data_IF_136013045611
#
_entry.id   IF_136013045611
#
_cell.length_a   1.000
_cell.length_b   1.000
_cell.length_c   1.000
_cell.angle_alpha   90.00
_cell.angle_beta   90.00
_cell.angle_gamma   90.00
#
_symmetry.space_group_name_H-M   'P 1'
#
loop_
_entity.id
_entity.type
_entity.pdbx_description
1 polymer ?
#
# COMPACT_ATOMS: atom_id res chain seq x y z
N UNK A 1 -30.46 27.66 24.45
CA UNK A 1 -29.89 27.20 23.46
C UNK A 1 -30.14 25.23 24.09
N UNK A 2 -30.83 24.49 23.06
CA UNK A 2 -30.48 23.35 23.10
C UNK A 2 -29.32 22.86 22.15
N UNK A 3 -28.34 22.00 23.24
CA UNK A 3 -27.17 21.71 22.26
C UNK A 3 -27.68 20.17 21.95
N UNK A 4 -27.82 19.99 20.26
CA UNK A 4 -27.94 18.64 20.03
C UNK A 4 -27.36 17.99 19.09
N UNK A 5 -27.18 17.12 18.62
CA UNK A 5 -26.47 16.38 17.23
C UNK A 5 -27.56 16.26 16.40
N UNK A 6 -27.11 16.81 14.97
CA UNK A 6 -28.08 16.35 14.01
C UNK A 6 -27.46 16.03 12.74
N UNK A 7 -28.30 15.10 11.98
CA UNK A 7 -27.58 14.17 10.79
C UNK A 7 -28.37 14.77 10.06
N UNK A 8 -27.70 15.16 8.66
CA UNK A 8 -28.90 15.84 7.64
C UNK A 8 -28.41 15.05 6.45
N UNK A 9 -29.51 14.79 5.36
CA UNK A 9 -29.05 13.86 3.83
C UNK A 9 -29.39 14.76 3.21
N UNK A 10 -28.23 14.66 2.28
CA UNK A 10 -28.33 15.66 0.95
C UNK A 10 -28.79 15.00 -0.15
N UNK A 11 -29.37 13.69 0.11
CA UNK A 11 -30.31 12.82 -1.28
C UNK A 11 -31.91 12.80 -0.72
N UNK A 12 -32.50 12.74 -1.61
CA UNK A 12 -34.11 13.03 -1.48
C UNK A 12 -34.51 11.43 -1.02
N UNK A 13 -35.24 10.76 -0.02
CA UNK A 13 -35.79 9.53 -0.34
C UNK A 13 -37.22 8.92 0.15
N UNK A 14 -37.97 7.96 -0.50
CA UNK A 14 -39.46 7.91 -0.28
C UNK A 14 -39.69 7.45 1.00
N UNK A 15 -41.23 7.72 1.51
CA UNK A 15 -41.72 6.69 2.56
C UNK A 15 -41.49 5.52 2.74
N UNK A 16 -40.68 4.58 3.52
CA UNK A 16 -40.98 3.48 3.50
C UNK A 16 -39.30 3.11 3.18
N UNK A 17 -38.68 3.93 2.46
CA UNK A 17 -36.98 3.43 2.66
C UNK A 17 -36.38 3.63 3.48
N UNK A 18 -35.39 3.09 3.14
CA UNK A 18 -33.99 2.75 4.45
C UNK A 18 -33.58 4.16 4.35
N UNK A 19 -32.89 5.02 5.22
CA UNK A 19 -31.88 6.15 5.17
C UNK A 19 -30.84 5.71 5.54
N UNK A 20 -29.50 6.04 4.66
CA UNK A 20 -28.57 5.33 4.98
C UNK A 20 -27.56 6.17 5.12
N UNK A 21 -26.51 6.14 5.96
CA UNK A 21 -25.45 7.06 6.35
C UNK A 21 -23.99 6.89 5.78
N UNK A 22 -22.78 7.93 4.92
CA UNK A 22 -21.77 7.50 5.21
C UNK A 22 -20.66 7.16 5.94
N UNK A 23 -20.34 6.11 6.74
CA UNK A 23 -19.11 6.24 7.71
C UNK A 23 -17.81 7.00 7.54
N UNK A 24 -17.80 7.37 6.07
CA UNK A 24 -16.01 7.77 6.28
C UNK A 24 -15.21 6.68 5.24
N UNK A 25 -14.43 7.52 4.81
CA UNK A 25 -13.04 6.98 3.72
C UNK A 25 -12.57 5.66 4.36
N UNK A 26 -13.26 4.49 5.05
CA UNK A 26 -12.95 3.46 5.25
C UNK A 26 -12.73 2.28 4.47
N UNK A 27 -11.58 1.76 4.52
CA UNK A 27 -11.80 -0.06 3.98
C UNK A 27 -11.87 -1.06 4.36
N UNK A 28 -12.72 -2.01 3.69
CA UNK A 28 -13.26 -3.22 3.97
C UNK A 28 -12.53 -4.04 5.44
N UNK A 29 -11.23 -4.54 5.78
CA UNK A 29 -10.83 -4.80 6.82
C UNK A 29 -10.99 -3.74 7.80
N UNK A 30 -11.13 -2.76 8.08
CA UNK A 30 -11.64 -1.51 8.91
C UNK A 30 -13.39 -1.65 9.07
N UNK A 31 -14.01 -1.84 8.16
CA UNK A 31 -15.59 -1.74 8.26
C UNK A 31 -15.86 -3.15 8.69
N UNK A 32 -15.02 -4.18 8.22
CA UNK A 32 -15.71 -5.67 8.96
C UNK A 32 -15.37 -5.89 10.19
N UNK A 33 -14.04 -4.88 10.85
CA UNK A 33 -13.87 -5.39 12.16
C UNK A 33 -14.40 -4.67 13.23
N UNK A 34 -14.66 -3.08 12.84
CA UNK A 34 -15.51 -2.17 13.61
C UNK A 34 -17.16 -2.39 13.48
N UNK A 35 -17.67 -3.33 12.39
CA UNK A 35 -18.84 -3.32 11.97
C UNK A 35 -19.50 -4.21 11.44
N UNK A 36 -18.62 -5.33 11.32
CA UNK A 36 -19.03 -6.81 11.20
C UNK A 36 -19.41 -7.04 9.89
N UNK A 37 -19.28 -6.24 9.01
CA UNK A 37 -19.93 -6.40 7.43
C UNK A 37 -18.85 -5.68 6.02
N UNK A 38 -19.12 -6.18 4.53
CA UNK A 38 -17.96 -5.65 4.00
C UNK A 38 -18.33 -5.02 2.71
N UNK A 39 -17.97 -3.76 2.42
CA UNK A 39 -18.68 -3.42 0.78
C UNK A 39 -18.02 -3.48 -0.51
N UNK A 40 -19.04 -4.41 -1.43
CA UNK A 40 -18.44 -4.70 -2.58
C UNK A 40 -17.60 -3.32 -3.20
N UNK A 41 -16.71 -3.79 -3.86
CA UNK A 41 -16.34 -2.48 -4.46
C UNK A 41 -15.74 -1.09 -3.90
N UNK A 42 -15.42 -1.15 -2.90
CA UNK A 42 -15.24 0.00 -1.67
C UNK A 42 -14.18 0.31 -2.32
N UNK A 43 -13.76 1.75 -2.98
CA UNK A 43 -13.22 2.28 -3.61
C UNK A 43 -12.20 3.24 -2.83
N UNK A 44 -12.34 3.15 -1.50
CA UNK A 44 -11.60 2.89 -0.49
C UNK A 44 -10.28 1.61 0.31
N UNK A 45 -10.38 0.72 -0.09
CA UNK A 45 -9.90 -0.58 -0.08
C UNK A 45 -8.60 -0.40 -0.74
N UNK A 46 -7.38 -0.97 -0.14
CA UNK A 46 -5.66 -0.71 -0.30
C UNK A 46 -5.35 -2.12 0.29
N UNK A 47 -4.41 -2.35 -0.24
CA UNK A 47 -3.38 -3.14 0.39
C UNK A 47 -2.13 -2.55 0.96
N UNK A 48 -1.85 -2.82 2.03
CA UNK A 48 -0.41 -2.59 2.75
C UNK A 48 0.84 -3.60 2.31
N UNK A 49 2.43 -3.04 2.19
CA UNK A 49 3.29 -3.84 1.71
C UNK A 49 4.14 -3.42 2.71
N UNK A 50 3.62 -2.92 3.99
CA UNK A 50 4.61 -2.54 5.02
C UNK A 50 5.61 -3.63 5.23
N UNK A 51 5.05 -4.97 5.63
CA UNK A 51 5.87 -6.28 5.69
C UNK A 51 6.63 -6.39 4.46
N UNK A 52 6.10 -6.52 3.36
CA UNK A 52 6.65 -7.45 2.51
C UNK A 52 8.26 -5.82 1.72
N UNK A 53 7.81 -4.96 1.87
CA UNK A 53 9.02 -3.66 2.19
C UNK A 53 10.37 -4.48 3.41
N UNK A 54 9.72 -4.40 4.29
CA UNK A 54 10.94 -5.12 5.50
C UNK A 54 11.75 -6.30 5.02
N UNK A 55 10.30 -7.20 4.33
CA UNK A 55 11.27 -8.64 4.34
C UNK A 55 12.05 -8.93 3.08
N UNK A 56 11.93 -7.92 1.81
CA UNK A 56 12.50 -7.82 0.58
C UNK A 56 13.95 -8.08 1.06
N UNK A 57 14.58 -9.24 0.33
CA UNK A 57 15.91 -9.72 0.45
C UNK A 57 16.88 -8.68 -0.97
N UNK A 58 17.74 -7.59 -1.17
CA UNK A 58 18.38 -6.76 -2.09
C UNK A 58 19.93 -7.62 -1.51
N UNK A 59 20.33 -7.63 -2.85
CA UNK A 59 21.64 -8.47 -3.10
C UNK A 59 22.69 -7.32 -2.87
N UNK A 60 23.62 -7.52 -1.59
CA UNK A 60 24.51 -6.56 -1.33
C UNK A 60 23.89 -5.64 -0.30
N UNK A 61 23.25 -5.16 -0.15
CA UNK A 61 22.30 -5.17 1.23
C UNK A 61 22.90 -4.68 2.60
N UNK A 62 23.60 -4.52 3.10
CA UNK A 62 24.48 -4.73 4.46
C UNK A 62 23.40 -4.20 5.53
N UNK A 63 23.07 -5.28 6.88
CA UNK A 63 21.99 -5.06 7.80
C UNK A 63 22.57 -3.36 8.29
N UNK A 64 24.14 -3.10 8.54
CA UNK A 64 23.68 -1.49 8.95
C UNK A 64 23.42 -0.74 7.56
N UNK A 65 23.56 -0.94 6.25
CA UNK A 65 22.87 0.18 5.14
C UNK A 65 21.63 -0.05 5.41
N UNK A 66 20.91 -1.19 5.44
CA UNK A 66 19.48 -1.36 5.51
C UNK A 66 19.23 -0.54 7.03
N UNK A 67 19.34 -0.17 8.23
CA UNK A 67 19.18 0.38 9.08
C UNK A 67 19.15 1.68 8.80
N UNK A 68 20.15 2.42 8.48
CA UNK A 68 20.87 3.78 8.13
C UNK A 68 19.47 4.14 7.49
N UNK A 69 19.14 3.61 5.90
CA UNK A 69 18.02 4.07 4.67
C UNK A 69 16.57 3.75 5.48
N UNK A 70 16.34 2.74 6.83
CA UNK A 70 15.14 2.78 7.46
C UNK A 70 14.85 4.29 8.32
N UNK A 71 16.50 4.56 9.12
CA UNK A 71 16.56 5.76 10.07
C UNK A 71 16.22 7.31 9.02
N UNK A 72 16.58 6.82 7.75
CA UNK A 72 16.54 7.91 7.32
C UNK A 72 14.94 8.21 6.15
N UNK A 73 14.70 7.16 6.32
CA UNK A 73 12.99 7.15 5.83
C UNK A 73 12.10 7.77 7.37
N UNK A 74 12.41 7.51 8.45
CA UNK A 74 11.80 7.78 9.75
C UNK A 74 11.94 9.21 9.82
N UNK A 75 12.94 10.07 9.71
CA UNK A 75 13.45 11.39 9.90
C UNK A 75 12.77 11.95 9.00
N UNK A 76 12.62 11.45 7.35
CA UNK A 76 11.71 12.43 6.82
C UNK A 76 10.37 12.56 6.66
N UNK A 77 9.44 10.93 7.68
CA UNK A 77 8.48 10.92 7.41
C UNK A 77 7.99 10.01 6.52
N UNK A 78 8.94 9.49 5.84
CA UNK A 78 8.49 8.27 4.32
C UNK A 78 8.40 6.63 5.25
N UNK A 79 8.80 6.94 6.30
CA UNK A 79 8.76 5.42 7.13
C UNK A 79 7.03 4.72 7.18
N UNK A 80 7.20 3.69 6.59
CA UNK A 80 5.45 3.37 6.30
C UNK A 80 4.79 3.71 5.61
N UNK A 81 3.42 2.93 5.65
CA UNK A 81 2.26 3.60 5.00
C UNK A 81 2.82 3.12 3.09
N UNK A 82 2.91 2.31 3.16
CA UNK A 82 2.89 1.77 2.00
C UNK A 82 2.30 1.09 1.28
N UNK A 83 1.48 1.92 0.35
CA UNK A 83 0.27 1.75 -0.18
C UNK A 83 0.00 1.10 -1.67
N UNK A 84 -0.54 0.38 -1.81
CA UNK A 84 -1.46 0.28 -3.27
C UNK A 84 -2.76 0.73 -3.26
N UNK A 85 -3.72 0.83 -4.28
CA UNK A 85 -4.89 1.01 -4.61
C UNK A 85 -5.28 0.38 -6.04
N UNK A 86 -6.13 0.19 -6.53
CA UNK A 86 -6.45 0.08 -8.01
C UNK A 86 -5.98 0.95 -9.13
N UNK A 87 -4.89 0.86 -9.60
CA UNK A 87 -4.20 1.80 -10.72
C UNK A 87 -3.65 2.78 -10.00
N UNK A 88 -3.02 2.91 -8.61
CA UNK A 88 -2.35 3.44 -8.20
C UNK A 88 -0.92 2.97 -6.48
N UNK A 89 -0.33 3.56 -6.90
CA UNK A 89 0.95 3.10 -5.96
C UNK A 89 1.23 4.59 -5.24
N UNK A 90 1.27 4.04 -4.00
CA UNK A 90 1.59 5.05 -2.73
C UNK A 90 2.93 6.05 -2.85
N UNK A 91 3.34 6.96 -3.04
CA UNK A 91 4.26 8.12 -2.92
C UNK A 91 5.18 7.88 -2.03
N UNK A 92 4.71 7.21 -1.01
CA UNK A 92 5.35 6.94 0.21
C UNK A 92 6.00 5.55 -0.20
N UNK A 93 5.50 4.40 -0.67
CA UNK A 93 6.34 3.40 -1.29
C UNK A 93 7.20 3.57 -2.42
N UNK A 94 7.40 4.39 -2.79
CA UNK A 94 8.29 4.93 -4.69
C UNK A 94 9.27 5.23 -3.65
N UNK A 95 9.26 6.17 -2.65
CA UNK A 95 10.03 7.02 -1.98
C UNK A 95 10.97 6.18 -0.98
N UNK A 96 10.47 5.44 -0.69
CA UNK A 96 11.03 4.17 0.18
C UNK A 96 11.79 3.09 -0.86
N UNK A 97 11.34 2.57 -1.66
CA UNK A 97 11.91 1.86 -2.76
C UNK A 97 13.30 2.42 -3.28
N UNK A 98 13.08 3.66 -3.99
CA UNK A 98 13.92 4.49 -4.40
C UNK A 98 15.19 4.50 -3.50
N UNK A 99 14.86 4.87 -2.32
CA UNK A 99 16.18 4.61 -1.12
C UNK A 99 16.81 3.49 -0.93
N UNK A 100 15.40 2.27 -1.08
CA UNK A 100 15.60 0.89 -0.47
C UNK A 100 16.75 0.38 -1.51
N UNK A 101 17.09 0.22 -2.87
CA UNK A 101 17.44 0.20 -3.85
C UNK A 101 19.45 0.59 -4.08
N UNK A 102 19.47 1.75 -3.22
CA UNK A 102 20.72 2.05 -3.64
C UNK A 102 21.36 1.28 -3.20
N UNK A 103 22.28 0.84 -3.81
CA UNK A 103 23.69 -0.13 -3.93
C UNK A 103 25.05 0.44 -2.96
N UNK A 104 26.16 0.29 -2.69
CA UNK A 104 27.17 0.56 -1.74
C UNK A 104 26.61 1.94 -1.30
N UNK A 105 25.86 1.99 0.43
CA UNK A 105 25.48 2.60 1.15
C UNK A 105 26.09 3.01 2.12
N UNK A 106 27.08 4.19 2.65
CA UNK A 106 27.33 4.45 3.97
C UNK A 106 27.05 6.06 4.35
N UNK A 107 26.49 6.25 4.72
CA UNK A 107 26.00 7.64 4.95
C UNK A 107 27.27 8.68 5.04
N UNK A 108 28.18 7.97 5.60
CA UNK A 108 29.72 8.62 6.23
C UNK A 108 30.20 9.23 4.86
N UNK A 109 29.75 8.56 3.41
CA UNK A 109 30.71 8.98 2.45
C UNK A 109 30.16 10.03 1.86
N UNK A 110 30.67 10.77 0.81
CA UNK A 110 30.39 11.99 0.25
C UNK A 110 29.62 11.45 -1.30
N UNK A 111 30.31 10.18 -1.99
CA UNK A 111 28.98 9.98 -2.78
C UNK A 111 27.48 9.61 -2.46
N UNK A 112 27.77 8.99 -1.42
CA UNK A 112 26.71 8.64 -0.49
C UNK A 112 25.60 10.02 -0.09
N UNK A 113 26.16 11.10 0.22
CA UNK A 113 25.62 12.27 0.64
C UNK A 113 24.87 12.71 -0.42
N UNK A 114 26.03 12.58 -1.79
CA UNK A 114 24.97 13.21 -3.01
C UNK A 114 24.12 12.44 -3.65
N UNK A 115 23.89 11.20 -3.29
CA UNK A 115 22.58 10.78 -3.45
C UNK A 115 21.31 10.74 -2.82
N UNK A 116 22.01 10.98 -1.30
CA UNK A 116 20.82 11.04 -0.53
C UNK A 116 20.17 12.29 -0.99
N UNK A 117 20.86 13.52 -1.45
CA UNK A 117 20.54 14.73 -2.11
C UNK A 117 19.96 14.53 -2.86
N UNK A 118 20.17 14.00 -3.75
CA UNK A 118 19.08 13.62 -5.04
C UNK A 118 17.68 13.16 -4.75
N UNK A 119 17.67 11.99 -3.81
CA UNK A 119 16.59 11.48 -3.30
C UNK A 119 15.76 12.39 -2.57
N UNK A 120 16.52 13.83 -2.35
CA UNK A 120 15.61 14.50 -0.90
C UNK A 120 15.23 15.40 -2.18
N UNK A 121 15.63 15.66 -3.06
CA UNK A 121 14.92 16.14 -4.38
C UNK A 121 13.91 15.88 -5.06
N UNK A 122 13.55 14.11 -4.73
CA UNK A 122 12.13 13.51 -5.34
C UNK A 122 11.47 13.92 -4.59
N UNK A 123 11.69 13.81 -3.29
CA UNK A 123 10.44 13.71 -2.26
C UNK A 123 10.08 15.37 -2.15
N UNK A 124 10.43 16.54 -2.38
CA UNK A 124 10.30 18.16 -3.07
C UNK A 124 9.99 18.35 -3.91
N UNK A 125 9.67 17.39 -4.88
CA UNK A 125 9.06 17.63 -5.88
C UNK A 125 10.19 18.23 -6.88
N UNK A 126 11.76 18.06 -6.94
CA UNK A 126 12.65 19.19 -7.41
C UNK A 126 12.48 18.27 -8.72
N UNK A 127 12.77 17.14 -8.49
CA UNK A 127 13.30 16.09 -9.29
C UNK A 127 12.26 15.03 -9.83
N UNK A 128 11.75 14.40 -10.17
CA UNK A 128 11.34 13.43 -10.45
C UNK A 128 11.63 11.96 -10.17
N UNK A 129 12.84 11.38 -10.75
CA UNK A 129 13.63 10.17 -9.94
C UNK A 129 15.03 10.79 -9.83
N UNK A 130 15.81 9.71 -9.02
CA UNK A 130 17.57 10.10 -8.57
C UNK A 130 18.08 9.94 -10.10
N UNK A 131 18.01 8.65 -10.96
CA UNK A 131 18.45 8.85 -12.02
C UNK A 131 17.88 7.29 -12.81
N UNK A 132 17.88 7.32 -13.87
CA UNK A 132 17.46 5.90 -14.56
C UNK A 132 17.66 4.61 -14.14
N UNK A 133 19.08 4.16 -13.49
CA UNK A 133 19.53 2.76 -13.06
C UNK A 133 18.46 2.96 -11.66
N UNK A 134 18.58 3.45 -10.76
CA UNK A 134 18.03 2.95 -9.58
C UNK A 134 16.23 3.12 -10.00
N UNK A 135 15.77 3.94 -10.93
CA UNK A 135 14.23 4.25 -11.35
C UNK A 135 13.96 2.41 -12.00
N UNK A 136 14.80 2.10 -12.93
CA UNK A 136 14.80 0.20 -13.36
C UNK A 136 14.83 -0.60 -12.29
N UNK A 137 15.71 -0.28 -11.15
CA UNK A 137 15.98 -1.24 -10.02
C UNK A 137 14.51 -1.02 -9.06
N UNK A 138 13.88 0.11 -8.55
CA UNK A 138 12.93 0.06 -8.11
C UNK A 138 12.14 -0.28 -8.45
N UNK A 139 11.10 -0.31 -9.75
CA UNK A 139 10.68 -0.66 -10.40
C UNK A 139 10.54 -2.90 -10.52
N UNK A 140 11.72 -3.14 -10.50
CA UNK A 140 11.90 -4.12 -10.88
C UNK A 140 11.40 -5.12 -9.33
N UNK A 141 12.10 -4.27 -8.07
CA UNK A 141 12.13 -4.78 -6.55
C UNK A 141 10.33 -4.42 -6.57
N UNK A 142 9.59 -3.29 -6.71
CA UNK A 142 8.37 -3.25 -6.92
C UNK A 142 7.84 -4.69 -7.14
N UNK A 143 7.83 -4.72 -8.42
CA UNK A 143 7.03 -6.02 -9.13
C UNK A 143 7.35 -7.23 -8.34
N UNK A 144 8.59 -7.35 -8.01
CA UNK A 144 8.91 -8.53 -7.20
C UNK A 144 7.73 -8.50 -5.78
N UNK A 145 7.85 -7.30 -5.14
CA UNK A 145 7.37 -7.90 -3.58
C UNK A 145 5.38 -7.60 -4.07
N UNK A 146 5.04 -7.18 -5.29
CA UNK A 146 3.97 -7.32 -5.90
C UNK A 146 3.66 -8.87 -5.76
N UNK A 147 4.59 -9.19 -6.50
CA UNK A 147 3.99 -10.99 -7.10
C UNK A 147 4.24 -11.59 -5.81
N UNK A 148 5.01 -11.18 -4.81
CA UNK A 148 4.92 -11.97 -3.68
C UNK A 148 3.91 -12.11 -1.99
N UNK A 149 3.16 -10.59 -2.66
CA UNK A 149 1.87 -10.60 -1.89
C UNK A 149 1.03 -11.06 -2.74
N UNK A 150 1.06 -11.26 -3.99
CA UNK A 150 0.03 -11.79 -4.75
C UNK A 150 0.26 -13.26 -4.35
N UNK A 151 0.93 -13.98 -4.47
CA UNK A 151 0.64 -15.52 -4.25
C UNK A 151 0.79 -15.88 -3.14
N UNK A 152 0.70 -14.73 -1.77
CA UNK A 152 0.48 -15.00 -1.03
C UNK A 152 -1.32 -15.16 -0.76
N UNK A 153 -2.00 -14.21 -0.61
CA UNK A 153 -3.14 -13.65 -0.88
C UNK A 153 -3.84 -14.71 -1.78
N UNK A 154 -3.07 -14.94 -3.16
CA UNK A 154 -4.19 -16.18 -3.28
C UNK A 154 -4.00 -17.65 -2.89
N UNK A 155 -2.70 -18.26 -2.16
CA UNK A 155 -2.71 -18.57 -1.12
C UNK A 155 -3.58 -19.51 -0.31
N UNK A 156 -4.00 -18.25 0.76
CA UNK A 156 -4.47 -17.46 1.73
C UNK A 156 -6.39 -18.02 0.78
N UNK A 157 -6.55 -17.52 0.31
CA UNK A 157 -7.86 -17.54 -0.73
C UNK A 157 -8.24 -19.02 -1.42
N UNK A 158 -7.05 -19.59 -1.72
CA UNK A 158 -7.45 -21.23 -1.79
C UNK A 158 -7.54 -22.01 -0.79
N UNK A 159 -6.86 -21.69 0.49
CA UNK A 159 -7.27 -22.54 1.58
C UNK A 159 -8.77 -22.18 2.24
N UNK A 160 -8.89 -20.49 2.18
CA UNK A 160 -10.55 -20.61 2.64
C UNK A 160 -11.51 -21.26 1.61
N UNK A 161 -11.16 -21.01 0.25
CA UNK A 161 -12.73 -22.07 -0.47
C UNK A 161 -12.21 -23.80 -0.08
N UNK A 162 -11.17 -23.66 -0.08
CA UNK A 162 -11.43 -25.41 0.52
C UNK A 162 -11.84 -25.58 1.90
N UNK A 163 -12.09 -24.98 2.72
CA UNK A 163 -13.08 -24.78 3.92
C UNK A 163 -14.56 -24.96 3.53
N UNK A 164 -15.44 -26.28 4.06
CA UNK A 164 -16.73 -26.14 3.52
C UNK A 164 -17.47 -25.31 4.62
N UNK A 165 -16.92 -24.41 5.43
CA UNK A 165 -17.57 -23.67 6.21
C UNK A 165 -18.40 -22.48 5.13
N UNK A 166 -19.83 -22.15 5.42
CA UNK A 166 -20.44 -21.22 4.38
C UNK A 166 -21.20 -20.40 5.46
N UNK A 167 -19.99 -19.80 6.86
CA UNK A 167 -20.92 -18.59 7.55
C UNK A 167 -20.78 -17.58 6.73
N UNK A 168 -21.47 -16.08 7.25
CA UNK A 168 -20.76 -15.00 6.50
C UNK A 168 -20.10 -14.35 6.81
N UNK A 169 -19.19 -14.78 8.17
CA UNK A 169 -18.13 -14.22 8.50
C UNK A 169 -16.68 -14.77 7.55
N UNK A 170 -16.89 -15.85 6.64
CA UNK A 170 -15.94 -16.43 5.99
C UNK A 170 -16.12 -15.52 4.63
N UNK A 171 -17.36 -15.55 4.13
CA UNK A 171 -17.74 -14.55 2.77
C UNK A 171 -17.18 -13.39 2.58
N UNK A 172 -16.97 -13.05 4.22
CA UNK A 172 -16.32 -11.43 4.38
C UNK A 172 -15.26 -11.47 3.74
N UNK A 173 -14.61 -12.42 4.58
CA UNK A 173 -13.03 -12.49 4.81
C UNK A 173 -12.26 -12.59 3.02
N UNK A 174 -13.34 -13.69 2.52
CA UNK A 174 -13.07 -14.19 0.77
C UNK A 174 -12.85 -12.90 0.21
N UNK A 175 -14.21 -12.04 0.85
CA UNK A 175 -14.00 -10.57 -0.27
C UNK A 175 -12.47 -10.05 -0.37
N UNK A 176 -12.29 -10.05 0.99
CA UNK A 176 -10.93 -8.73 1.48
C UNK A 176 -9.92 -9.27 0.61
N UNK A 177 -9.25 -10.54 0.68
CA UNK A 177 -8.59 -11.35 0.09
C UNK A 177 -8.98 -11.23 -1.72
N UNK A 178 -9.84 -11.45 -2.36
CA UNK A 178 -10.80 -11.41 -3.42
C UNK A 178 -9.85 -9.55 -3.91
N UNK A 179 -10.29 -8.69 -3.06
CA UNK A 179 -10.35 -7.32 -4.02
C UNK A 179 -8.69 -7.01 -3.30
N UNK A 180 -8.36 -7.39 -2.59
CA UNK A 180 -6.40 -7.61 -2.61
C UNK A 180 -5.86 -7.78 -3.94
N UNK A 181 -6.10 -9.33 -4.07
CA UNK A 181 -5.76 -9.38 -5.67
C UNK A 181 -6.11 -8.68 -6.53
N UNK A 182 -6.82 -7.87 -7.01
CA UNK A 182 -7.43 -7.11 -7.76
C UNK A 182 -6.57 -5.98 -8.09
N UNK A 183 -6.59 -5.58 -6.74
CA UNK A 183 -5.37 -4.09 -6.51
C UNK A 183 -4.18 -5.18 -7.04
N UNK A 184 -3.48 -5.54 -6.54
CA UNK A 184 -2.39 -6.55 -6.91
C UNK A 184 -1.91 -6.58 -8.18
N UNK A 185 -2.92 -7.07 -8.71
CA UNK A 185 -3.17 -7.50 -10.31
C UNK A 185 -2.86 -5.94 -10.67
N UNK A 186 -4.00 -5.12 -10.60
CA UNK A 186 -4.18 -3.72 -11.51
C UNK A 186 -2.81 -2.93 -11.46
N UNK A 187 -1.99 -2.90 -10.45
CA UNK A 187 -0.54 -2.17 -9.98
C UNK A 187 0.35 -3.20 -10.87
N UNK A 188 0.44 -4.37 -10.70
CA UNK A 188 1.54 -5.25 -11.40
C UNK A 188 0.95 -4.59 -13.21
N UNK A 189 0.06 -4.56 -13.79
CA UNK A 189 0.07 -4.60 -14.84
C UNK A 189 0.56 -2.79 -15.57
N UNK A 190 0.31 -1.76 -14.63
CA UNK A 190 0.81 -0.71 -14.36
C UNK A 190 2.49 -0.47 -14.56
N UNK A 191 3.01 -1.84 -13.62
CA UNK A 191 4.33 -1.86 -13.49
C UNK A 191 4.67 -2.23 -15.30
N UNK A 192 4.22 -2.89 -15.46
CA UNK A 192 4.67 -3.84 -16.61
C UNK A 192 4.41 -2.90 -17.81
N UNK A 193 3.19 -2.15 -18.14
CA UNK A 193 3.06 -0.78 -18.83
C UNK A 193 4.21 0.44 -18.99
N UNK A 194 4.52 0.58 -18.06
CA UNK A 194 5.94 1.62 -17.11
C UNK A 194 7.08 1.41 -17.90
N UNK A 195 7.31 -0.04 -18.41
CA UNK A 195 8.92 -0.39 -18.49
C UNK A 195 9.32 -0.66 -20.00
#
# INVERSE_FOLDING_TARGET
MTQCYEITTFVPYKRGDQVFINYGPHDNFFILMEYGFVIPNNPYNYVSLDKEYLEISLPGETELARQEKLDLLLRHGFYGDYSLRISEISFRLLTALRLRVIQQFDVSTTGTQGIILKWKNTITGLTEIINSQNEKSMYFHLQLICESALLKAEQVLEALKASKATHLPLSHVKLLWLESIVILHSVIKIIQDSQ
#
